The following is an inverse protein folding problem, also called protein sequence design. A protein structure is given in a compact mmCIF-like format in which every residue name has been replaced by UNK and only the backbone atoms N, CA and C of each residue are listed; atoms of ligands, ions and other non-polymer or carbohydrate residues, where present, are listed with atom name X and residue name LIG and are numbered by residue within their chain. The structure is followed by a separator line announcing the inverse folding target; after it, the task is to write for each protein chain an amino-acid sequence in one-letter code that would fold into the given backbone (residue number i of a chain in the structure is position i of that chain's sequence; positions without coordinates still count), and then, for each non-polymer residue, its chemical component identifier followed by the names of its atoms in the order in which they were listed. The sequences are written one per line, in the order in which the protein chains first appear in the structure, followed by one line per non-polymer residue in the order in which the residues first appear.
data_IF_913173984406
#
_entry.id   IF_913173984406
#
_cell.length_a   1.000
_cell.length_b   1.000
_cell.length_c   1.000
_cell.angle_alpha   90.00
_cell.angle_beta   90.00
_cell.angle_gamma   90.00
#
_symmetry.space_group_name_H-M   'P 1'
#
loop_
_entity.id
_entity.type
_entity.pdbx_description
1 polymer ?
#
# COMPACT_ATOMS: atom_id res chain seq x y z
N UNK A 1 5.89 18.05 -15.66
CA UNK A 1 6.28 17.53 -15.12
C UNK A 1 6.41 17.56 -13.37
N UNK A 2 6.01 18.75 -13.02
CA UNK A 2 6.50 18.96 -11.54
C UNK A 2 5.24 18.49 -10.51
N UNK A 3 3.96 19.24 -11.03
CA UNK A 3 2.51 17.97 -10.43
C UNK A 3 2.78 17.31 -9.67
N UNK A 4 3.39 16.14 -10.73
CA UNK A 4 3.51 14.73 -9.78
C UNK A 4 4.42 14.97 -9.10
N UNK A 5 5.27 15.33 -8.74
CA UNK A 5 5.89 15.55 -7.60
C UNK A 5 5.86 16.19 -6.32
N UNK A 6 4.78 16.91 -6.92
CA UNK A 6 4.23 17.54 -5.65
C UNK A 6 3.20 16.69 -4.70
N UNK A 7 2.26 15.83 -5.89
CA UNK A 7 1.67 15.35 -5.23
C UNK A 7 1.84 14.12 -4.33
N UNK A 8 3.52 13.65 -4.50
CA UNK A 8 3.96 12.06 -4.11
C UNK A 8 4.73 12.94 -2.46
N UNK A 9 4.92 14.23 -2.78
CA UNK A 9 5.36 14.92 -1.72
C UNK A 9 4.62 15.49 -0.91
N UNK A 10 3.30 15.29 -1.02
CA UNK A 10 2.23 15.93 -0.10
C UNK A 10 1.98 14.30 0.44
N UNK A 11 1.95 13.51 -0.17
CA UNK A 11 1.40 12.53 0.77
C UNK A 11 2.80 11.83 1.49
N UNK A 12 3.65 11.74 1.11
CA UNK A 12 5.11 11.59 2.00
C UNK A 12 4.53 12.40 3.23
N UNK A 13 3.99 13.86 3.17
CA UNK A 13 4.08 14.59 3.84
C UNK A 13 2.74 14.09 5.39
N UNK A 14 2.10 14.17 4.72
CA UNK A 14 0.89 13.58 5.00
C UNK A 14 0.94 12.31 5.89
N UNK A 15 1.65 11.51 5.01
CA UNK A 15 1.63 9.94 5.71
C UNK A 15 2.52 10.05 7.26
N UNK A 16 4.02 10.71 7.17
CA UNK A 16 4.64 11.57 8.17
C UNK A 16 3.85 11.46 9.38
N UNK A 17 2.46 13.01 9.08
CA UNK A 17 2.01 13.30 10.46
C UNK A 17 0.96 12.58 10.73
N UNK A 18 0.37 11.33 9.56
CA UNK A 18 -0.48 10.38 10.47
C UNK A 18 0.26 9.57 11.58
N UNK A 19 1.40 9.37 11.15
CA UNK A 19 2.47 8.78 12.09
C UNK A 19 2.62 8.88 13.00
N UNK A 20 2.71 10.02 13.58
CA UNK A 20 3.41 11.18 14.12
C UNK A 20 1.94 10.99 15.53
N UNK A 21 1.14 11.35 14.76
CA UNK A 21 -0.21 12.22 15.68
C UNK A 21 -1.21 10.81 15.38
N UNK A 22 -1.48 10.25 14.72
CA UNK A 22 -2.35 8.85 14.59
C UNK A 22 -1.94 7.34 14.58
N UNK A 23 -1.06 7.10 15.10
CA UNK A 23 -0.10 6.02 15.51
C UNK A 23 -1.01 4.44 14.59
N UNK A 24 -2.02 4.56 15.07
CA UNK A 24 -3.05 3.66 15.38
C UNK A 24 -3.76 3.41 13.55
N UNK A 25 -3.72 4.42 12.80
CA UNK A 25 -3.97 4.49 11.51
C UNK A 25 -3.81 3.86 10.59
N UNK A 26 -3.87 2.47 9.75
CA UNK A 26 -3.00 1.69 8.91
C UNK A 26 -3.39 2.42 7.58
N UNK A 27 -2.16 2.57 6.49
CA UNK A 27 -2.17 2.70 5.65
C UNK A 27 -1.98 1.92 4.36
N UNK A 28 -2.60 2.56 3.13
CA UNK A 28 -2.26 1.61 2.22
C UNK A 28 -1.48 2.59 1.00
N UNK A 29 -0.99 1.54 0.14
CA UNK A 29 0.23 1.68 -0.87
C UNK A 29 -0.07 1.23 -1.96
N UNK A 30 -1.49 1.32 -2.70
CA UNK A 30 -1.53 0.62 -3.88
C UNK A 30 -0.80 1.22 -5.07
N UNK A 31 -0.66 0.42 -5.84
CA UNK A 31 0.01 0.93 -7.17
C UNK A 31 -0.51 1.76 -8.04
N UNK A 32 -0.56 1.71 -9.49
CA UNK A 32 -1.01 2.67 -10.79
C UNK A 32 -2.44 2.25 -10.46
N UNK A 33 -3.80 2.82 -10.05
CA UNK A 33 -4.93 2.77 -10.20
C UNK A 33 -5.70 3.08 -11.89
N UNK A 34 -6.52 2.13 -12.01
CA UNK A 34 -7.57 1.99 -13.47
C UNK A 34 -8.85 1.66 -12.81
N UNK A 35 -9.83 1.98 -13.59
CA UNK A 35 -11.60 1.91 -13.74
C UNK A 35 -11.54 0.59 -14.53
N UNK A 36 -10.59 -0.16 -15.22
CA UNK A 36 -11.15 -1.14 -15.48
C UNK A 36 -11.35 -1.96 -14.44
N UNK A 37 -12.17 -3.24 -15.09
CA UNK A 37 -12.70 -4.59 -14.03
C UNK A 37 -11.46 -5.04 -13.37
N UNK A 38 -11.28 -5.36 -12.22
CA UNK A 38 -9.95 -6.20 -11.55
C UNK A 38 -10.28 -7.30 -11.84
N UNK A 39 -9.14 -8.20 -11.91
CA UNK A 39 -9.19 -9.21 -12.16
C UNK A 39 -8.52 -10.37 -11.32
N UNK A 40 -8.92 -9.86 -9.52
CA UNK A 40 -8.16 -10.32 -8.59
C UNK A 40 -6.96 -10.30 -8.51
N UNK A 41 -6.46 -11.48 -7.69
CA UNK A 41 -4.71 -11.33 -7.16
C UNK A 41 -4.37 -10.50 -6.62
N UNK A 42 -4.72 -9.58 -5.89
CA UNK A 42 -4.40 -8.42 -5.18
C UNK A 42 -3.82 -9.02 -3.79
N UNK A 43 -2.64 -8.57 -3.55
CA UNK A 43 -2.11 -9.17 -2.63
C UNK A 43 -1.52 -7.98 -1.54
N UNK A 44 -1.10 -8.51 -0.71
CA UNK A 44 -1.22 -6.98 1.00
C UNK A 44 -0.13 -7.86 1.29
N UNK A 45 1.06 -6.56 1.23
CA UNK A 45 2.26 -7.13 2.22
C UNK A 45 2.46 -6.05 3.20
N UNK A 46 2.76 -6.34 4.80
CA UNK A 46 3.51 -4.96 5.46
C UNK A 46 4.91 -4.70 5.25
N UNK A 47 4.51 -3.14 4.86
CA UNK A 47 5.64 -2.66 3.65
C UNK A 47 7.27 -2.50 4.75
N UNK A 48 6.97 -2.94 5.50
CA UNK A 48 8.32 -3.09 7.00
C UNK A 48 9.13 -4.82 6.41
N UNK A 49 8.08 -5.62 5.80
CA UNK A 49 8.57 -6.69 5.12
C UNK A 49 9.17 -6.90 3.85
N UNK A 50 8.71 -5.69 3.16
CA UNK A 50 8.89 -5.61 1.65
C UNK A 50 11.02 -5.18 1.52
N UNK A 51 11.48 -5.95 1.01
CA UNK A 51 12.87 -5.55 0.38
C UNK A 51 12.91 -4.56 -0.51
N UNK A 52 12.03 -5.34 -1.30
CA UNK A 52 11.63 -4.58 -3.03
C UNK A 52 10.56 -4.82 -3.88
N UNK A 53 10.37 -3.91 -4.69
CA UNK A 53 9.14 -3.72 -5.53
C UNK A 53 9.83 -4.12 -6.90
N UNK A 54 9.36 -5.15 -7.93
CA UNK A 54 9.64 -4.73 -9.40
C UNK A 54 9.65 -3.43 -10.28
N UNK A 55 8.53 -2.85 -9.84
CA UNK A 55 7.56 -1.87 -10.19
C UNK A 55 6.24 -1.09 -9.50
N UNK A 56 5.67 -0.49 -10.06
CA UNK A 56 4.49 0.22 -9.97
C UNK A 56 3.73 -0.62 -10.67
N UNK A 57 3.21 -1.29 -10.52
CA UNK A 57 1.83 -2.52 -11.44
C UNK A 57 0.37 -1.70 -11.20
N UNK A 58 0.02 -2.14 -12.50
CA UNK A 58 -1.65 -1.00 -12.80
C UNK A 58 -2.56 -1.98 -12.19
N UNK A 59 -3.35 -1.92 -11.02
CA UNK A 59 -4.11 -2.38 -10.66
C UNK A 59 -5.81 -1.78 -10.24
N UNK A 60 -7.03 -2.38 -10.54
CA UNK A 60 -8.17 -1.60 -10.63
C UNK A 60 -8.23 -1.29 -9.09
N UNK A 61 -9.29 0.16 -9.56
CA UNK A 61 -9.97 0.30 -8.01
C UNK A 61 -10.70 -0.64 -6.97
N UNK A 62 -11.30 -1.59 -7.88
CA UNK A 62 -12.45 -2.43 -7.22
C UNK A 62 -11.49 -3.39 -6.49
N UNK A 63 -9.98 -4.11 -6.88
CA UNK A 63 -9.24 -4.64 -6.27
C UNK A 63 -8.88 -4.21 -4.89
N UNK A 64 -8.44 -2.67 -5.38
CA UNK A 64 -7.73 -1.83 -3.65
C UNK A 64 -8.56 -2.02 -2.89
N UNK A 65 -9.79 -1.67 -3.47
CA UNK A 65 -11.32 -1.47 -2.38
C UNK A 65 -11.49 -2.83 -1.33
N UNK A 66 -11.40 -4.24 -2.30
CA UNK A 66 -11.61 -5.64 -1.58
C UNK A 66 -10.25 -5.66 -0.60
N UNK A 67 -9.02 -5.16 -1.13
CA UNK A 67 -7.50 -5.30 -0.03
C UNK A 67 -7.87 -4.30 1.11
N UNK A 68 -8.35 -2.97 0.75
CA UNK A 68 -9.16 -2.04 2.20
C UNK A 68 -9.94 -2.90 3.29
N UNK A 69 -10.90 -3.50 2.59
CA UNK A 69 -11.90 -4.04 3.79
C UNK A 69 -11.33 -5.06 4.22
N UNK A 70 -10.09 -6.08 3.46
CA UNK A 70 -9.38 -6.99 4.17
C UNK A 70 -8.57 -6.32 5.37
N UNK A 71 -7.54 -5.61 4.84
CA UNK A 71 -7.16 -4.70 5.95
C UNK A 71 -7.71 -4.15 7.26
N UNK A 72 -9.00 -3.32 6.79
CA UNK A 72 -9.71 -2.95 8.31
C UNK A 72 -10.43 -3.95 9.06
N UNK A 73 -11.12 -5.32 8.48
CA UNK A 73 -11.18 -6.15 9.24
C UNK A 73 -10.29 -7.18 10.24
N UNK A 74 -8.67 -6.72 10.02
CA UNK A 74 -8.11 -7.47 11.10
C UNK A 74 -7.49 -6.47 11.97
N UNK A 75 -7.99 -6.48 13.24
CA UNK A 75 -7.61 -5.38 14.39
C UNK A 75 -6.34 -5.52 14.62
N UNK A 76 -5.22 -6.56 13.96
CA UNK A 76 -3.75 -7.01 14.59
C UNK A 76 -3.15 -5.86 13.34
N UNK A 77 -3.74 -5.05 12.45
CA UNK A 77 -3.47 -4.32 11.10
C UNK A 77 -3.57 -3.20 11.75
N UNK A 78 -3.69 -2.32 12.61
CA UNK A 78 -3.96 -1.19 12.91
C UNK A 78 -2.28 -0.34 13.84
N UNK A 79 -2.27 0.25 12.48
CA UNK A 79 -0.80 1.28 12.70
C UNK A 79 0.28 0.95 11.38
N UNK A 80 -0.34 -0.53 10.84
CA UNK A 80 0.60 -0.67 9.96
C UNK A 80 0.66 -0.33 8.16
N UNK A 81 1.63 0.01 7.60
CA UNK A 81 1.25 0.31 6.49
C UNK A 81 1.44 -0.82 5.79
N UNK A 82 0.55 -0.93 4.32
CA UNK A 82 0.38 -1.92 3.41
C UNK A 82 1.00 -1.90 2.21
N UNK A 83 1.76 -2.75 1.36
CA UNK A 83 1.82 -2.46 -0.09
C UNK A 83 0.50 -3.09 -0.45
N UNK A 84 -0.05 -2.61 -1.53
CA UNK A 84 -1.35 -3.35 -2.06
C UNK A 84 -1.35 -3.54 -3.52
N UNK A 85 -0.73 -4.59 -4.02
CA UNK A 85 -0.02 -4.54 -5.49
C UNK A 85 -0.49 -6.03 -5.99
N UNK A 86 -0.53 -6.62 -7.47
CA UNK A 86 -0.85 -7.44 -8.09
C UNK A 86 0.89 -8.50 -8.69
N UNK A 87 1.82 -7.83 -8.42
CA UNK A 87 2.64 -8.25 -8.83
C UNK A 87 3.48 -9.03 -7.83
N UNK A 88 4.55 -9.68 -8.00
CA UNK A 88 5.50 -10.42 -6.69
C UNK A 88 6.32 -9.62 -5.98
N UNK A 89 6.92 -9.38 -4.47
CA UNK A 89 7.38 -8.73 -4.26
C UNK A 89 8.83 -9.42 -3.43
N UNK A 90 9.48 -9.01 -3.69
CA UNK A 90 10.87 -9.69 -2.98
C UNK A 90 10.69 -9.14 -1.09
N UNK A 91 10.36 -10.04 -0.22
CA UNK A 91 10.70 -10.13 1.16
C UNK A 91 12.10 -9.98 1.67
N UNK A 92 12.07 -9.32 2.96
CA UNK A 92 13.07 -9.17 3.61
C UNK A 92 13.23 -11.29 4.29
N UNK A 93 14.34 -11.57 4.17
CA UNK A 93 14.61 -13.21 5.01
C UNK A 93 13.93 -12.84 6.47
N UNK A 94 13.74 -13.99 7.01
CA UNK A 94 13.36 -13.96 8.77
C UNK A 94 14.89 -13.77 9.12
N UNK A 95 14.83 -12.45 10.01
CA UNK A 95 16.51 -12.67 10.79
C UNK A 95 16.35 -13.99 11.48
N UNK A 96 16.77 -14.79 11.90
CA UNK A 96 16.94 -16.00 12.52
C UNK A 96 17.28 -15.55 14.13
#
# INVERSE_FOLDING_TARGET
KVIMRGIFTDKVKADALVAEYQPYISRAHPGRLTDKPGKGGVKVFDMASVERTPGIPTIAREDVADALLTIAKNPQNAGTDFLVTIGDVALHSPQK
#
